data_IF_547837851932
#
_entry.id   IF_547837851932
#
_cell.length_a   1.000
_cell.length_b   1.000
_cell.length_c   1.000
_cell.angle_alpha   90.00
_cell.angle_beta   90.00
_cell.angle_gamma   90.00
#
_symmetry.space_group_name_H-M   'P 1'
#
loop_
_entity.id
_entity.type
_entity.pdbx_description
1 polymer ?
#
# COMPACT_ATOMS: atom_id res chain seq x y z
N UNK A 1 0.79 -6.61 29.69
CA UNK A 1 1.75 -6.30 28.39
C UNK A 1 1.24 -7.17 27.41
N UNK A 2 0.04 -6.92 26.33
CA UNK A 2 -0.54 -8.22 25.34
C UNK A 2 0.98 -8.29 24.21
N UNK A 3 0.96 -10.06 24.34
CA UNK A 3 1.35 -10.68 23.54
C UNK A 3 1.50 -9.84 22.02
N UNK A 4 2.62 -9.06 21.29
CA UNK A 4 2.21 -8.42 19.82
C UNK A 4 2.01 -9.37 18.61
N UNK A 5 0.20 -9.19 18.78
CA UNK A 5 -0.33 -10.23 17.74
C UNK A 5 0.10 -9.50 16.14
N UNK A 6 0.69 -8.47 15.82
CA UNK A 6 1.76 -8.50 14.77
C UNK A 6 2.96 -7.55 14.60
N UNK A 7 3.87 -8.18 14.02
CA UNK A 7 5.17 -7.88 13.94
C UNK A 7 5.71 -7.03 12.73
N UNK A 8 6.26 -6.32 13.06
CA UNK A 8 6.37 -4.90 12.02
C UNK A 8 7.82 -4.28 11.45
N UNK A 9 8.66 -4.16 10.66
CA UNK A 9 9.74 -3.76 10.96
C UNK A 9 9.24 -2.20 9.51
N UNK A 10 11.10 -1.33 9.59
CA UNK A 10 11.10 -0.46 8.69
C UNK A 10 11.48 -0.94 7.25
N UNK A 11 10.87 -1.43 6.41
CA UNK A 11 10.94 -2.38 5.22
C UNK A 11 12.32 -1.56 4.74
N UNK A 12 11.98 -0.34 4.20
CA UNK A 12 13.01 0.72 3.33
C UNK A 12 14.43 0.43 4.22
N UNK A 13 14.15 1.24 5.40
CA UNK A 13 15.16 1.46 6.22
C UNK A 13 16.21 0.69 7.05
N UNK A 14 14.82 -0.02 7.75
CA UNK A 14 16.10 -1.69 8.74
C UNK A 14 14.54 -2.56 8.43
N UNK A 15 15.15 -3.72 7.29
CA UNK A 15 13.79 -5.06 7.11
C UNK A 15 14.43 -5.66 7.95
N UNK A 16 13.37 -6.77 8.36
CA UNK A 16 13.65 -7.86 9.25
C UNK A 16 14.43 -8.56 9.13
N UNK A 17 14.76 -9.22 7.47
CA UNK A 17 15.62 -9.98 7.44
C UNK A 17 16.71 -9.37 6.15
N UNK A 18 18.30 -9.30 6.23
CA UNK A 18 19.39 -9.11 5.46
C UNK A 18 19.77 -10.00 4.64
N UNK A 19 20.67 -9.85 4.00
CA UNK A 19 21.29 -10.82 2.97
C UNK A 19 22.21 -11.72 3.50
N UNK A 20 22.98 -11.56 4.59
CA UNK A 20 23.55 -12.41 5.70
C UNK A 20 22.90 -13.39 5.84
N UNK A 21 21.16 -13.02 6.48
CA UNK A 21 20.48 -14.38 7.06
C UNK A 21 20.35 -14.98 6.33
N UNK A 22 19.47 -14.72 4.79
CA UNK A 22 18.78 -15.57 3.63
C UNK A 22 20.34 -16.07 3.14
N UNK A 23 21.89 -15.91 3.37
CA UNK A 23 22.84 -16.27 2.54
C UNK A 23 22.96 -18.16 3.65
N UNK A 24 22.53 -17.32 4.67
CA UNK A 24 23.04 -18.22 6.07
C UNK A 24 21.85 -19.50 6.39
N UNK A 25 21.34 -19.01 5.24
CA UNK A 25 19.50 -20.25 5.27
C UNK A 25 19.84 -20.80 3.97
N UNK A 26 20.39 -20.10 2.82
CA UNK A 26 20.33 -21.14 2.07
C UNK A 26 22.11 -21.91 1.78
N UNK A 27 23.03 -21.64 2.85
CA UNK A 27 23.51 -22.30 2.88
C UNK A 27 23.66 -23.80 3.75
N UNK A 28 23.01 -23.61 4.56
CA UNK A 28 22.00 -24.99 5.04
C UNK A 28 21.25 -26.04 4.63
N UNK A 29 20.97 -25.70 3.38
CA UNK A 29 20.76 -26.54 2.48
C UNK A 29 21.16 -26.66 0.99
N UNK A 30 22.81 -26.18 0.89
CA UNK A 30 23.61 -26.29 0.02
C UNK A 30 23.80 -28.01 -0.59
N UNK A 31 24.25 -28.58 0.23
CA UNK A 31 24.16 -30.58 -0.28
C UNK A 31 22.83 -30.95 -0.35
N UNK A 32 21.67 -30.70 -0.38
CA UNK A 32 20.20 -31.31 -0.99
C UNK A 32 20.26 -31.13 -2.43
N UNK A 33 19.86 -31.86 -2.97
CA UNK A 33 19.72 -31.88 -4.99
C UNK A 33 18.33 -31.87 -5.32
N UNK A 34 17.64 -32.25 -4.24
CA UNK A 34 15.92 -32.25 -4.87
C UNK A 34 15.68 -31.03 -5.32
N UNK A 35 14.17 -31.31 -6.25
CA UNK A 35 13.54 -30.37 -6.58
C UNK A 35 12.86 -29.82 -5.38
N UNK A 36 12.64 -29.98 -4.35
CA UNK A 36 11.81 -29.53 -3.53
C UNK A 36 12.65 -28.28 -2.28
N UNK A 37 13.71 -28.66 -2.22
CA UNK A 37 14.81 -27.36 -2.15
C UNK A 37 14.54 -26.04 -1.99
N UNK A 38 14.03 -25.47 -3.26
CA UNK A 38 14.11 -24.28 -3.46
C UNK A 38 12.73 -23.63 -2.61
N UNK A 39 11.62 -24.76 -2.49
CA UNK A 39 10.44 -24.46 -1.84
C UNK A 39 10.52 -24.49 -0.21
N UNK A 40 11.69 -25.27 -0.02
CA UNK A 40 12.36 -25.50 1.50
C UNK A 40 12.77 -24.31 1.45
N UNK A 41 13.67 -23.41 0.89
CA UNK A 41 13.99 -22.22 1.15
C UNK A 41 13.17 -21.11 1.37
N UNK A 42 12.77 -20.90 0.37
CA UNK A 42 11.70 -20.19 0.27
C UNK A 42 10.53 -19.84 1.57
N UNK A 43 9.96 -21.14 1.88
CA UNK A 43 9.50 -21.01 2.81
C UNK A 43 9.41 -20.35 4.24
N UNK A 44 11.22 -21.02 4.36
CA UNK A 44 11.90 -20.42 5.54
C UNK A 44 12.30 -19.13 5.69
N UNK A 45 13.10 -18.44 4.29
CA UNK A 45 13.07 -17.31 4.37
C UNK A 45 11.38 -16.70 4.45
N UNK A 46 10.59 -17.01 3.93
CA UNK A 46 8.86 -16.43 3.95
C UNK A 46 8.25 -16.59 5.68
N UNK A 47 8.50 -17.43 6.18
CA UNK A 47 8.55 -17.37 7.76
C UNK A 47 9.19 -16.77 8.79
N UNK A 48 10.85 -16.22 8.42
CA UNK A 48 11.59 -15.35 9.00
C UNK A 48 10.69 -14.34 8.86
N UNK A 49 10.06 -13.62 7.39
CA UNK A 49 9.58 -11.83 7.42
C UNK A 49 8.45 -11.78 8.22
N UNK A 50 8.38 -10.53 8.52
CA UNK A 50 7.67 -9.88 9.34
C UNK A 50 6.21 -9.77 8.29
N UNK A 51 4.62 -9.21 9.49
CA UNK A 51 3.77 -8.99 8.41
C UNK A 51 3.76 -7.79 7.81
N UNK A 52 4.53 -7.46 7.60
CA UNK A 52 4.94 -5.74 6.83
C UNK A 52 5.04 -6.37 5.75
N UNK A 53 6.39 -6.95 6.26
CA UNK A 53 7.00 -7.45 4.64
C UNK A 53 6.43 -8.24 3.98
N UNK A 54 5.85 -9.60 4.54
CA UNK A 54 4.57 -10.21 3.97
C UNK A 54 3.82 -9.56 2.93
N UNK A 55 3.14 -8.50 3.25
CA UNK A 55 2.08 -7.72 2.60
C UNK A 55 2.97 -6.76 1.69
N UNK A 56 3.66 -5.78 2.16
CA UNK A 56 3.99 -4.71 1.08
C UNK A 56 5.42 -5.34 0.49
N UNK A 57 6.04 -6.73 1.04
CA UNK A 57 7.47 -7.36 0.20
C UNK A 57 8.57 -6.52 0.96
N UNK A 58 9.67 -7.47 0.15
CA UNK A 58 11.14 -7.42 0.70
C UNK A 58 11.48 -7.44 -0.45
N UNK A 59 13.03 -7.43 -0.09
CA UNK A 59 13.69 -7.67 -1.39
C UNK A 59 14.34 -9.04 -1.76
N UNK A 60 13.72 -10.02 -1.05
CA UNK A 60 13.58 -11.57 -0.94
C UNK A 60 11.94 -11.93 -1.92
N UNK A 61 11.07 -11.76 -1.50
CA UNK A 61 9.80 -11.86 -1.43
C UNK A 61 8.71 -10.35 -2.41
N UNK A 62 7.93 -10.65 -3.52
CA UNK A 62 7.33 -9.59 -3.95
C UNK A 62 6.34 -9.37 -2.74
N UNK A 63 5.42 -8.31 -3.35
CA UNK A 63 4.58 -7.80 -2.47
C UNK A 63 3.15 -8.59 -2.94
N UNK A 64 2.00 -9.13 -2.10
CA UNK A 64 1.08 -9.10 -2.09
C UNK A 64 0.00 -8.40 -2.21
N UNK A 65 0.56 -7.10 -2.24
CA UNK A 65 -0.59 -5.84 -1.93
C UNK A 65 -0.06 -5.47 -3.45
N UNK A 66 -0.83 -4.52 -4.15
CA UNK A 66 -0.88 -4.00 -5.70
C UNK A 66 -1.75 -2.55 -5.64
N UNK A 67 -1.45 -1.69 -5.66
CA UNK A 67 -2.08 0.14 -6.16
C UNK A 67 -1.87 0.16 -7.24
N UNK A 68 -2.97 0.45 -7.98
CA UNK A 68 -2.72 0.95 -9.65
C UNK A 68 -2.77 2.24 -9.44
N UNK A 69 -1.80 3.16 -10.21
CA UNK A 69 -1.96 4.01 -10.33
C UNK A 69 -3.72 5.05 -10.43
N UNK A 70 -3.86 6.25 -10.07
CA UNK A 70 -5.45 6.75 -9.59
C UNK A 70 -5.12 7.51 -10.44
N UNK A 71 -6.03 7.62 -11.70
CA UNK A 71 -6.78 8.23 -12.78
C UNK A 71 -7.81 9.33 -12.30
N UNK A 72 -7.93 10.64 -12.74
CA UNK A 72 -8.68 11.79 -12.49
C UNK A 72 -10.44 10.91 -12.99
N UNK A 73 -11.23 11.37 -12.30
CA UNK A 73 -12.35 10.17 -13.07
C UNK A 73 -13.07 11.77 -12.85
N UNK A 74 -13.37 11.93 -14.31
CA UNK A 74 -13.37 13.23 -15.33
C UNK A 74 -12.61 13.67 -16.15
N UNK A 75 -12.83 14.53 -16.93
CA UNK A 75 -12.08 15.05 -18.01
C UNK A 75 -10.87 15.87 -17.47
N UNK A 76 -10.77 16.69 -16.26
CA UNK A 76 -9.68 17.21 -15.74
C UNK A 76 -9.51 17.35 -14.36
N UNK A 77 -8.64 17.79 -13.73
CA UNK A 77 -8.13 17.82 -12.39
C UNK A 77 -8.64 19.25 -12.36
N UNK A 78 -9.08 19.75 -11.21
CA UNK A 78 -8.53 21.66 -11.15
C UNK A 78 -7.50 21.32 -10.26
N UNK A 79 -6.56 22.62 -10.91
CA UNK A 79 -5.37 22.62 -10.28
C UNK A 79 -5.37 24.31 -9.08
N UNK A 80 -5.03 24.64 -7.69
CA UNK A 80 -5.11 25.16 -7.34
C UNK A 80 -3.34 26.32 -7.25
N UNK A 81 -3.26 27.21 -7.60
CA UNK A 81 -1.77 28.19 -7.28
C UNK A 81 -1.80 28.61 -5.69
N UNK A 82 -0.80 28.06 -5.06
CA UNK A 82 -1.10 28.82 -3.72
C UNK A 82 0.31 29.26 -3.68
N UNK A 83 0.38 30.77 -2.55
CA UNK A 83 1.52 31.10 -2.12
C UNK A 83 2.08 30.62 -1.16
N UNK A 84 3.87 30.51 -1.20
CA UNK A 84 4.55 30.17 -0.09
C UNK A 84 5.22 31.40 0.24
N UNK A 85 5.77 31.40 1.47
CA UNK A 85 6.62 32.41 1.96
C UNK A 85 7.62 31.77 2.77
N UNK A 86 8.57 31.67 2.46
CA UNK A 86 10.01 31.80 3.19
C UNK A 86 9.72 32.87 4.80
N UNK A 87 10.33 32.03 5.84
CA UNK A 87 10.21 32.69 7.29
C UNK A 87 11.60 32.67 7.64
N UNK A 88 13.06 33.54 7.73
CA UNK A 88 14.30 33.71 7.93
C UNK A 88 14.00 33.22 9.87
N UNK A 89 14.42 32.20 9.82
CA UNK A 89 14.22 31.59 11.42
C UNK A 89 15.03 32.58 12.41
N UNK A 90 16.31 33.62 11.91
CA UNK A 90 17.00 33.99 12.95
C UNK A 90 16.54 35.64 13.11
N UNK A 91 15.89 36.26 11.91
CA UNK A 91 15.37 37.47 11.77
C UNK A 91 14.02 37.80 12.09
N UNK A 92 13.61 36.66 12.23
CA UNK A 92 11.49 36.35 12.22
C UNK A 92 10.49 37.35 11.13
N UNK A 93 11.59 37.50 10.13
CA UNK A 93 11.19 38.14 9.05
C UNK A 93 10.67 37.26 7.77
N UNK A 94 10.18 37.48 6.94
CA UNK A 94 9.95 37.06 5.49
C UNK A 94 11.53 36.95 4.68
N UNK A 95 11.69 36.61 4.67
CA UNK A 95 13.45 35.85 3.84
C UNK A 95 13.01 36.68 2.42
N UNK A 96 13.90 37.80 2.47
CA UNK A 96 13.93 38.22 1.26
C UNK A 96 14.19 37.53 -0.21
N UNK A 97 13.17 37.92 -0.77
CA UNK A 97 13.23 37.29 -2.65
C UNK A 97 12.62 36.00 -2.71
N UNK A 98 11.89 34.87 -1.34
CA UNK A 98 11.91 33.29 -0.92
C UNK A 98 10.25 33.25 -1.25
N UNK A 99 9.43 34.41 -1.93
CA UNK A 99 8.34 33.76 -2.38
C UNK A 99 8.44 32.85 -3.02
N UNK A 100 7.52 31.69 -3.47
CA UNK A 100 7.09 31.15 -4.31
C UNK A 100 5.61 30.36 -4.43
N UNK A 101 5.84 30.09 -5.32
CA UNK A 101 4.32 29.51 -5.68
C UNK A 101 4.11 27.97 -5.78
N UNK A 102 3.23 27.04 -5.66
CA UNK A 102 3.41 25.38 -5.75
C UNK A 102 1.89 25.19 -6.00
N UNK A 103 1.58 24.25 -7.11
CA UNK A 103 0.43 23.82 -7.63
C UNK A 103 -0.10 22.85 -6.65
N UNK A 104 -1.54 22.91 -6.25
CA UNK A 104 -1.93 21.34 -5.73
C UNK A 104 -3.06 21.13 -6.18
N UNK A 105 -3.85 19.86 -6.31
CA UNK A 105 -4.66 19.60 -6.89
C UNK A 105 -5.85 20.13 -5.70
N UNK A 106 -7.01 20.52 -6.29
CA UNK A 106 -8.22 21.03 -5.72
C UNK A 106 -9.00 20.03 -4.53
N UNK A 107 -9.28 20.18 -3.42
CA UNK A 107 -10.42 19.52 -2.96
C UNK A 107 -11.31 18.68 -3.48
N UNK A 108 -11.84 18.09 -3.38
CA UNK A 108 -12.90 17.38 -3.81
C UNK A 108 -12.50 16.78 -5.08
N UNK A 109 -11.53 16.79 -5.84
CA UNK A 109 -10.75 15.94 -6.96
C UNK A 109 -11.00 14.64 -6.24
N UNK A 110 -12.02 14.04 -7.39
CA UNK A 110 -11.77 12.11 -7.57
C UNK A 110 -11.08 11.89 -8.35
N UNK A 111 -10.77 10.38 -7.70
CA UNK A 111 -9.70 9.55 -8.44
C UNK A 111 -10.02 7.96 -8.24
N UNK A 112 -10.20 7.48 -9.83
CA UNK A 112 -10.44 6.19 -9.47
C UNK A 112 -9.11 5.70 -9.29
N UNK A 113 -9.79 5.06 -7.98
CA UNK A 113 -9.03 4.13 -7.28
C UNK A 113 -8.93 2.14 -7.15
N UNK A 114 -7.52 1.89 -7.40
CA UNK A 114 -7.86 0.30 -7.67
C UNK A 114 -6.71 -0.03 -6.43
N UNK A 115 -6.92 -1.31 -5.17
CA UNK A 115 -6.18 -1.61 -5.22
C UNK A 115 -6.44 -3.81 -5.35
N UNK A 116 -5.57 -4.07 -4.73
CA UNK A 116 -5.80 -5.49 -5.13
C UNK A 116 -4.71 -6.53 -3.89
N UNK A 117 -5.26 -6.96 -3.57
CA UNK A 117 -4.55 -8.03 -2.43
C UNK A 117 -4.24 -9.58 -2.89
N UNK A 118 -3.30 -9.89 -3.22
CA UNK A 118 -3.22 -11.67 -3.38
C UNK A 118 -2.60 -12.63 -2.81
N UNK A 119 -3.34 -13.68 -2.66
CA UNK A 119 -3.16 -15.16 -1.45
C UNK A 119 -2.96 -14.23 -0.04
N UNK A 120 -3.73 -13.81 0.50
CA UNK A 120 -3.55 -13.14 1.89
C UNK A 120 -3.85 -14.54 3.15
N UNK A 121 -2.85 -14.79 3.97
CA UNK A 121 -3.39 -15.52 5.34
C UNK A 121 -4.45 -14.66 5.82
N UNK A 122 -4.94 -15.49 7.01
CA UNK A 122 -6.05 -15.20 7.60
C UNK A 122 -5.72 -14.40 8.51
N UNK A 123 -4.46 -13.94 8.76
CA UNK A 123 -4.05 -13.00 9.71
C UNK A 123 -3.87 -11.62 8.96
N UNK A 124 -3.22 -11.86 7.75
CA UNK A 124 -3.35 -10.52 6.41
C UNK A 124 -4.08 -9.95 6.07
N UNK A 125 -5.13 -10.58 6.04
CA UNK A 125 -6.91 -10.20 5.92
C UNK A 125 -7.28 -9.50 6.79
N UNK A 126 -6.99 -9.46 8.01
CA UNK A 126 -7.55 -8.78 9.65
C UNK A 126 -6.16 -7.21 9.06
N UNK A 127 -5.29 -7.03 8.42
CA UNK A 127 -4.31 -5.85 8.00
C UNK A 127 -4.89 -5.30 6.88
N UNK A 128 -5.92 -5.74 5.93
CA UNK A 128 -5.78 -5.26 4.94
C UNK A 128 -7.32 -4.73 5.21
N UNK A 129 -8.21 -5.07 6.03
CA UNK A 129 -9.46 -4.45 6.79
C UNK A 129 -8.65 -3.33 7.66
N UNK A 130 -7.93 -3.33 8.48
CA UNK A 130 -7.13 -1.85 8.71
C UNK A 130 -7.20 -0.82 7.71
N UNK A 131 -6.09 -1.23 6.57
CA UNK A 131 -5.56 -0.43 5.51
C UNK A 131 -7.04 0.25 5.17
N UNK A 132 -8.15 -0.74 4.76
CA UNK A 132 -9.09 0.33 3.81
C UNK A 132 -10.04 0.80 5.30
N UNK A 133 -10.23 0.64 6.23
CA UNK A 133 -11.04 1.30 6.95
C UNK A 133 -9.91 3.14 7.24
N UNK A 134 -8.90 2.64 7.78
CA UNK A 134 -8.08 4.20 7.59
C UNK A 134 -7.82 4.81 6.31
N UNK A 135 -8.18 4.32 4.96
CA UNK A 135 -8.28 5.20 3.58
C UNK A 135 -10.01 5.68 3.98
N UNK A 136 -10.63 4.78 4.22
CA UNK A 136 -11.80 5.46 4.86
C UNK A 136 -12.39 6.86 5.82
N UNK A 137 -11.20 6.59 6.56
CA UNK A 137 -10.91 7.78 7.99
C UNK A 137 -10.52 8.97 7.41
N UNK A 138 -10.09 8.92 5.80
CA UNK A 138 -9.60 9.88 5.74
C UNK A 138 -8.26 11.23 6.78
N UNK A 139 -7.79 9.91 7.30
CA UNK A 139 -6.51 10.26 8.22
C UNK A 139 -5.30 9.93 7.45
N UNK A 140 -5.63 9.69 6.36
CA UNK A 140 -3.85 9.03 5.17
C UNK A 140 -3.68 10.63 4.95
N UNK A 141 -2.27 11.03 4.40
CA UNK A 141 -1.92 12.00 4.06
C UNK A 141 -0.77 11.65 3.22
N UNK A 142 -0.84 12.40 1.86
CA UNK A 142 -0.48 11.55 0.88
C UNK A 142 0.64 12.76 0.01
N UNK A 143 2.20 12.49 -0.30
CA UNK A 143 2.87 13.28 -1.48
C UNK A 143 3.48 14.82 -0.35
N UNK A 144 3.78 16.01 -0.98
CA UNK A 144 4.84 16.94 -0.06
C UNK A 144 3.18 17.64 0.83
N UNK A 145 4.26 18.62 1.72
CA UNK A 145 3.78 19.51 2.04
C UNK A 145 2.02 19.38 3.37
N UNK A 146 2.24 17.84 3.84
CA UNK A 146 1.51 17.38 4.59
C UNK A 146 1.24 18.13 5.88
N UNK A 147 2.32 18.56 6.69
CA UNK A 147 2.02 19.68 7.54
C UNK A 147 1.41 20.98 7.78
N UNK A 148 1.42 21.10 6.15
CA UNK A 148 0.62 22.60 5.77
C UNK A 148 -0.93 22.47 5.53
N UNK A 149 -1.92 20.96 5.93
CA UNK A 149 -2.68 20.95 5.67
C UNK A 149 -2.58 20.47 3.95
N UNK A 150 -2.17 19.64 3.66
CA UNK A 150 -2.41 19.17 2.17
C UNK A 150 -2.17 17.54 2.30
N UNK A 151 -2.86 17.15 1.03
CA UNK A 151 -2.44 15.60 0.67
C UNK A 151 -3.55 14.80 1.64
N UNK A 152 -4.48 15.07 2.04
CA UNK A 152 -5.49 14.71 2.78
C UNK A 152 -6.46 13.77 1.97
N UNK A 153 -6.37 12.66 1.72
CA UNK A 153 -7.27 11.56 1.09
C UNK A 153 -8.35 11.00 1.60
N UNK A 154 -9.46 10.29 1.47
CA UNK A 154 -10.49 9.58 1.61
C UNK A 154 -11.23 8.70 0.47
N UNK A 155 -11.30 7.54 0.88
CA UNK A 155 -11.79 6.03 -0.11
C UNK A 155 -13.36 7.00 -0.02
N UNK A 156 -13.92 7.22 -1.03
CA UNK A 156 -15.20 7.60 -1.18
C UNK A 156 -15.85 6.31 -2.47
N UNK A 157 -17.39 6.26 -1.70
CA UNK A 157 -18.12 5.29 -3.28
C UNK A 157 -17.09 3.93 -3.83
N UNK A 158 -16.88 3.13 -2.78
CA UNK A 158 -16.16 2.10 -2.81
C UNK A 158 -16.72 0.67 -3.11
N UNK A 159 -16.33 -0.31 -3.20
CA UNK A 159 -16.76 -1.31 -3.04
C UNK A 159 -15.51 -2.66 -2.94
N UNK A 160 -15.99 -3.78 -2.31
CA UNK A 160 -14.76 -4.69 -1.68
C UNK A 160 -15.39 -5.87 -1.83
N UNK A 161 -14.38 -7.11 -2.51
CA UNK A 161 -14.79 -8.20 -3.22
C UNK A 161 -13.79 -9.15 -3.07
N UNK A 162 -14.50 -10.51 -2.93
CA UNK A 162 -13.54 -11.41 -3.13
C UNK A 162 -13.35 -12.25 -4.09
N UNK A 163 -12.07 -12.71 -4.68
CA UNK A 163 -12.17 -13.70 -5.73
C UNK A 163 -11.43 -14.93 -5.68
N UNK A 164 -12.18 -16.42 -5.34
CA UNK A 164 -11.75 -17.31 -4.97
C UNK A 164 -11.90 -18.45 -6.12
N UNK A 165 -11.45 -19.86 -6.05
CA UNK A 165 -12.08 -21.11 -6.88
C UNK A 165 -13.93 -20.66 -6.87
N UNK A 166 -14.14 -20.63 -6.09
CA UNK A 166 -15.71 -20.48 -6.20
C UNK A 166 -16.39 -19.56 -7.41
N UNK A 167 -15.69 -18.30 -7.60
CA UNK A 167 -16.26 -17.12 -8.11
C UNK A 167 -15.33 -16.74 -8.93
N UNK A 168 -14.97 -17.30 -9.65
CA UNK A 168 -13.03 -17.09 -10.47
C UNK A 168 -13.66 -16.96 -11.84
N UNK A 169 -14.49 -18.34 -12.35
CA UNK A 169 -15.14 -18.24 -13.79
C UNK A 169 -16.08 -17.30 -13.98
N UNK A 170 -17.11 -16.70 -13.24
CA UNK A 170 -17.79 -15.82 -13.23
C UNK A 170 -17.35 -14.19 -13.31
N UNK A 171 -16.03 -14.07 -12.23
CA UNK A 171 -15.28 -13.03 -12.44
C UNK A 171 -14.46 -12.81 -13.59
N UNK A 172 -13.49 -13.73 -14.16
CA UNK A 172 -13.36 -13.54 -15.53
C UNK A 172 -14.44 -13.46 -16.73
N UNK A 173 -15.12 -13.98 -16.82
CA UNK A 173 -16.32 -13.78 -17.82
C UNK A 173 -16.79 -12.19 -18.31
N UNK A 174 -16.72 -11.36 -17.30
CA UNK A 174 -17.55 -10.61 -17.10
C UNK A 174 -16.48 -9.32 -18.08
N UNK A 175 -17.01 -8.92 -19.32
CA UNK A 175 -16.89 -8.03 -20.01
C UNK A 175 -16.28 -6.82 -20.02
N UNK A 176 -16.96 -6.01 -18.99
CA UNK A 176 -16.65 -4.84 -18.01
C UNK A 176 -16.23 -4.68 -16.86
N UNK A 177 -15.22 -4.15 -16.09
CA UNK A 177 -14.78 -3.12 -14.75
C UNK A 177 -16.29 -2.72 -14.11
N UNK A 178 -17.03 -2.19 -14.82
CA UNK A 178 -18.37 -1.99 -14.25
C UNK A 178 -19.40 -2.62 -13.38
N UNK A 179 -19.52 -3.74 -14.35
CA UNK A 179 -20.44 -5.24 -14.55
C UNK A 179 -19.49 -6.06 -12.88
N UNK A 180 -18.68 -6.04 -13.02
CA UNK A 180 -17.82 -6.55 -11.94
C UNK A 180 -17.90 -6.26 -10.85
N UNK A 181 -18.40 -4.97 -10.40
CA UNK A 181 -18.81 -3.76 -9.05
C UNK A 181 -20.07 -4.27 -9.23
N UNK A 182 -20.62 -4.42 -9.43
CA UNK A 182 -22.44 -4.42 -9.42
C UNK A 182 -22.96 -5.43 -9.02
N UNK A 183 -22.40 -6.55 -9.35
CA UNK A 183 -23.00 -8.47 -9.11
C UNK A 183 -21.98 -8.94 -7.49
N UNK A 184 -21.00 -8.09 -7.20
CA UNK A 184 -20.30 -9.14 -5.81
C UNK A 184 -20.57 -8.39 -5.04
N UNK A 185 -21.87 -8.65 -3.98
CA UNK A 185 -22.10 -8.36 -2.48
C UNK A 185 -21.54 -7.32 -1.74
N UNK A 186 -22.11 -5.60 -1.49
CA UNK A 186 -21.41 -5.04 -0.64
C UNK A 186 -21.54 -5.39 0.89
N UNK A 187 -20.43 -5.27 0.91
CA UNK A 187 -19.56 -6.08 2.42
C UNK A 187 -19.86 -7.19 2.77
N UNK A 188 -18.93 -8.09 2.69
CA UNK A 188 -18.34 -9.68 3.37
C UNK A 188 -16.74 -9.56 3.20
N UNK A 189 -16.41 -9.96 3.88
CA UNK A 189 -14.46 -10.20 3.28
C UNK A 189 -14.67 -11.54 3.83
#
# INVERSE_FOLDING_TARGET
MGDKKYKGCLIVNKPCLNDEQVKNIKEKYKDQKDNIVSDKIAREIYDNLCDVCKIFGSNHFASKIYINDAYIVGDKAHIDTRDGVAIDRDKLIAADRKKYNFECVSAGTKFKFRMTFENLEDKQIEIAKLIVSLLKSGEIKVGGKTSAGLGDIELVEYSVYKVDKSNLIEYLKQESEEKRKQKVYKEEW
#
